data_IF_896140467078
#
_entry.id   IF_896140467078
#
_cell.length_a   1.000
_cell.length_b   1.000
_cell.length_c   1.000
_cell.angle_alpha   90.00
_cell.angle_beta   90.00
_cell.angle_gamma   90.00
#
_symmetry.space_group_name_H-M   'P 1'
#
loop_
_entity.id
_entity.type
_entity.pdbx_description
1 polymer ?
#
# COMPACT_ATOMS: atom_id res chain seq x y z
N UNK A 1 -27.13 24.23 -1.50
CA UNK A 1 -26.94 22.54 -1.91
C UNK A 1 -27.81 22.65 -3.38
N UNK A 2 -27.20 21.57 -3.64
CA UNK A 2 -27.36 21.58 -5.52
C UNK A 2 -26.91 22.49 -6.28
N UNK A 3 -26.18 22.56 -7.33
CA UNK A 3 -25.58 23.09 -8.21
C UNK A 3 -24.49 21.87 -8.52
N UNK A 4 -25.28 20.56 -9.23
CA UNK A 4 -24.69 19.70 -9.14
C UNK A 4 -25.57 19.20 -10.76
N UNK A 5 -26.77 19.96 -11.60
CA UNK A 5 -27.43 19.18 -12.22
C UNK A 5 -27.45 20.37 -13.42
N UNK A 6 -26.48 19.88 -14.46
CA UNK A 6 -26.85 20.22 -15.30
C UNK A 6 -25.41 20.07 -16.59
N UNK A 7 -25.14 19.02 -16.54
CA UNK A 7 -24.26 18.13 -17.62
C UNK A 7 -24.85 17.56 -18.68
N UNK A 8 -25.01 18.58 -19.67
CA UNK A 8 -25.96 18.32 -20.94
C UNK A 8 -24.73 17.69 -21.43
N UNK A 9 -24.72 16.62 -22.03
CA UNK A 9 -23.85 15.92 -22.90
C UNK A 9 -25.10 16.25 -24.71
N UNK A 10 -23.88 17.10 -24.99
CA UNK A 10 -24.20 17.39 -26.54
C UNK A 10 -22.70 17.23 -27.30
N UNK A 11 -22.72 16.81 -28.21
CA UNK A 11 -21.93 16.52 -29.12
C UNK A 11 -20.61 15.44 -28.77
N UNK A 12 -20.46 14.85 -29.99
CA UNK A 12 -19.81 13.06 -29.88
C UNK A 12 -18.44 13.62 -29.65
N UNK A 13 -17.72 14.26 -28.93
CA UNK A 13 -16.37 13.80 -28.65
C UNK A 13 -16.32 14.90 -27.06
N UNK A 14 -16.23 14.50 -26.15
CA UNK A 14 -15.92 13.94 -25.41
C UNK A 14 -14.14 14.13 -24.91
N UNK A 15 -13.43 15.21 -25.03
CA UNK A 15 -12.25 14.96 -25.01
C UNK A 15 -11.47 14.35 -24.20
N UNK A 16 -11.49 13.11 -24.25
CA UNK A 16 -10.68 12.25 -23.28
C UNK A 16 -8.98 12.76 -22.94
N UNK A 17 -8.83 13.69 -24.02
CA UNK A 17 -7.13 14.17 -24.08
C UNK A 17 -7.27 14.88 -22.32
N UNK A 18 -8.54 16.51 -22.41
CA UNK A 18 -8.58 17.17 -21.11
C UNK A 18 -8.64 16.34 -19.68
N UNK A 19 -9.16 15.34 -19.69
CA UNK A 19 -9.69 14.57 -18.64
C UNK A 19 -7.81 14.30 -18.08
N UNK A 20 -7.07 13.65 -19.37
CA UNK A 20 -5.69 13.26 -18.79
C UNK A 20 -4.63 14.17 -18.65
N UNK A 21 -4.45 14.88 -19.44
CA UNK A 21 -3.75 16.46 -18.96
C UNK A 21 -3.56 16.88 -17.92
N UNK A 22 -5.06 17.33 -17.24
CA UNK A 22 -5.47 17.73 -16.00
C UNK A 22 -4.86 16.63 -15.21
N UNK A 23 -4.54 15.68 -14.97
CA UNK A 23 -4.08 14.37 -14.66
C UNK A 23 -2.82 14.41 -14.42
N UNK A 24 -1.91 14.57 -15.49
CA UNK A 24 -0.62 14.95 -15.60
C UNK A 24 -0.07 15.88 -14.97
N UNK A 25 -0.63 17.00 -15.18
CA UNK A 25 -0.35 18.39 -14.28
C UNK A 25 -0.57 18.09 -12.91
N UNK A 26 -0.75 17.51 -12.06
CA UNK A 26 -0.85 17.72 -10.43
C UNK A 26 0.46 17.18 -10.23
N UNK A 27 0.93 16.37 -10.89
CA UNK A 27 2.44 15.71 -10.47
C UNK A 27 3.84 16.32 -10.56
N UNK A 28 3.18 16.65 -11.97
CA UNK A 28 4.26 17.87 -12.59
C UNK A 28 4.53 19.28 -11.58
N UNK A 29 3.26 20.22 -11.09
CA UNK A 29 2.89 20.80 -10.28
C UNK A 29 4.09 20.68 -8.58
N UNK A 30 3.95 19.56 -8.53
CA UNK A 30 4.72 19.06 -7.00
C UNK A 30 6.40 18.94 -7.46
N UNK A 31 6.38 18.46 -8.38
CA UNK A 31 7.96 18.60 -8.70
C UNK A 31 8.93 17.28 -8.18
N UNK A 32 7.81 16.43 -7.45
CA UNK A 32 8.87 15.84 -5.79
C UNK A 32 8.21 14.37 -6.18
N UNK A 33 9.49 13.71 -6.42
CA UNK A 33 9.64 11.98 -6.40
C UNK A 33 10.09 11.53 -4.78
N UNK A 34 8.86 10.80 -4.64
CA UNK A 34 8.81 10.10 -3.49
C UNK A 34 9.57 8.60 -3.33
N UNK A 35 11.02 8.60 -2.83
CA UNK A 35 11.66 7.09 -2.79
C UNK A 35 11.52 6.45 -2.09
N UNK A 36 10.62 5.32 -1.98
CA UNK A 36 10.53 3.98 -0.76
C UNK A 36 12.61 3.67 -0.90
N UNK A 37 12.87 3.02 0.23
CA UNK A 37 13.96 2.16 0.58
C UNK A 37 13.19 0.79 1.28
N UNK A 38 13.85 -0.06 0.15
CA UNK A 38 13.58 -1.35 0.62
C UNK A 38 13.71 -2.15 2.06
N UNK A 39 12.78 -2.43 2.57
CA UNK A 39 12.81 -2.72 3.77
C UNK A 39 13.48 -4.48 4.36
N UNK A 40 14.36 -3.88 5.37
CA UNK A 40 15.03 -5.53 5.31
C UNK A 40 14.84 -6.30 6.32
N UNK A 41 15.27 -7.37 6.68
CA UNK A 41 14.53 -8.34 7.54
C UNK A 41 14.03 -8.12 8.80
N UNK A 42 14.90 -7.48 9.95
CA UNK A 42 14.87 -6.47 11.01
C UNK A 42 13.84 -5.72 10.80
N UNK A 43 13.50 -4.75 9.96
CA UNK A 43 12.53 -4.03 10.22
C UNK A 43 11.04 -4.43 9.67
N UNK A 44 11.05 -5.62 9.14
CA UNK A 44 10.01 -6.44 8.93
C UNK A 44 9.44 -6.94 9.68
N UNK A 45 10.15 -7.70 11.05
CA UNK A 45 10.20 -8.51 12.08
C UNK A 45 9.90 -7.29 12.86
N UNK A 46 9.98 -6.37 13.27
CA UNK A 46 9.58 -4.97 14.01
C UNK A 46 8.10 -4.48 13.17
N UNK A 47 8.16 -4.31 12.54
CA UNK A 47 6.31 -4.57 11.98
C UNK A 47 5.87 -5.73 12.16
N UNK A 48 5.77 -6.94 12.60
CA UNK A 48 5.70 -7.63 12.95
C UNK A 48 5.10 -7.58 14.20
N UNK A 49 6.33 -7.76 15.72
CA UNK A 49 5.99 -7.01 16.31
C UNK A 49 5.08 -6.46 16.91
N UNK A 50 4.65 -5.23 16.13
CA UNK A 50 3.88 -4.15 16.36
C UNK A 50 2.32 -5.16 16.51
N UNK A 51 2.31 -5.89 15.86
CA UNK A 51 0.90 -6.59 15.51
C UNK A 51 0.79 -7.37 16.28
N UNK A 52 2.02 -7.99 17.21
CA UNK A 52 1.61 -8.82 18.38
C UNK A 52 2.14 -8.10 19.81
N UNK A 53 1.87 -6.91 20.24
CA UNK A 53 2.47 -6.54 21.41
C UNK A 53 2.68 -7.33 22.89
N UNK A 54 1.59 -8.15 22.80
CA UNK A 54 1.09 -8.99 23.59
C UNK A 54 1.04 -10.65 23.72
N UNK A 55 1.88 -11.03 22.68
CA UNK A 55 2.30 -12.32 22.27
C UNK A 55 2.68 -13.25 23.44
N UNK A 56 2.25 -14.04 24.20
CA UNK A 56 2.85 -15.24 25.02
C UNK A 56 3.47 -16.34 24.67
N UNK A 57 3.88 -16.45 23.28
CA UNK A 57 4.23 -17.97 22.81
C UNK A 57 5.86 -17.44 22.45
N UNK A 58 6.13 -17.91 21.94
CA UNK A 58 7.73 -17.95 21.49
C UNK A 58 7.61 -16.83 20.05
N UNK A 59 8.62 -15.71 20.54
CA UNK A 59 8.93 -14.92 19.50
C UNK A 59 9.94 -15.15 18.67
N UNK A 60 10.78 -16.16 18.99
CA UNK A 60 11.68 -16.85 17.76
C UNK A 60 10.58 -17.52 16.68
N UNK A 61 10.08 -18.25 17.32
CA UNK A 61 9.06 -19.29 16.40
C UNK A 61 8.48 -18.69 15.74
N UNK A 62 7.26 -17.14 16.35
CA UNK A 62 6.67 -16.08 15.51
C UNK A 62 7.52 -15.42 14.20
N UNK A 63 8.57 -15.41 14.47
CA UNK A 63 9.51 -14.50 13.57
C UNK A 63 9.60 -15.27 12.42
N UNK A 64 10.13 -16.93 12.83
CA UNK A 64 10.35 -17.64 11.85
C UNK A 64 9.21 -18.38 10.76
N UNK A 65 7.72 -18.14 11.61
CA UNK A 65 6.90 -18.12 10.59
C UNK A 65 6.40 -17.10 9.67
N UNK A 66 6.90 -15.92 10.25
CA UNK A 66 7.20 -14.72 9.55
C UNK A 66 8.08 -14.86 8.23
N UNK A 67 9.04 -15.13 8.56
CA UNK A 67 10.03 -14.71 7.91
C UNK A 67 9.39 -16.09 6.35
N UNK A 68 9.09 -17.10 6.94
CA UNK A 68 8.42 -18.33 5.50
C UNK A 68 7.43 -17.37 5.12
N UNK A 69 6.28 -17.38 5.68
CA UNK A 69 5.12 -16.78 5.10
C UNK A 69 5.49 -15.56 3.92
N UNK A 70 6.55 -14.56 4.60
CA UNK A 70 7.12 -14.09 3.67
C UNK A 70 7.68 -14.13 2.05
N UNK A 71 8.38 -15.39 2.39
CA UNK A 71 9.09 -16.38 1.49
C UNK A 71 8.57 -16.91 0.18
N UNK A 72 7.59 -17.41 0.93
CA UNK A 72 6.44 -17.94 0.03
C UNK A 72 5.74 -16.96 -0.67
N UNK A 73 5.46 -15.55 -0.75
CA UNK A 73 4.52 -15.07 -1.27
C UNK A 73 5.86 -14.19 -2.07
N UNK A 74 6.56 -14.22 -2.53
CA UNK A 74 7.80 -14.01 -3.49
C UNK A 74 8.90 -13.48 -2.36
N UNK A 75 9.16 -12.91 -1.30
CA UNK A 75 10.36 -12.32 -0.53
C UNK A 75 9.80 -11.17 0.13
N UNK A 76 8.32 -10.47 -0.34
CA UNK A 76 8.00 -8.77 -0.06
C UNK A 76 7.84 -9.02 1.37
N UNK A 77 8.80 -7.98 1.95
CA UNK A 77 8.91 -7.53 3.27
C UNK A 77 8.28 -6.31 2.96
N UNK A 78 6.86 -5.84 3.15
CA UNK A 78 6.13 -4.87 3.36
C UNK A 78 5.38 -4.69 4.33
N UNK A 79 5.24 -3.74 5.17
CA UNK A 79 3.74 -3.58 6.16
C UNK A 79 2.68 -4.41 5.63
N UNK A 80 2.41 -4.15 4.46
CA UNK A 80 1.01 -4.81 3.78
C UNK A 80 1.32 -6.67 3.99
N UNK A 81 2.99 -7.20 3.54
CA UNK A 81 2.68 -8.65 3.90
C UNK A 81 2.57 -9.02 5.27
N UNK A 82 3.45 -8.33 6.73
CA UNK A 82 2.75 -8.23 8.01
C UNK A 82 1.60 -8.25 8.69
N UNK A 83 0.62 -7.32 8.08
CA UNK A 83 -0.93 -7.61 8.16
C UNK A 83 -1.40 -8.39 7.48
N UNK A 84 -1.05 -9.20 6.26
CA UNK A 84 -1.18 -10.19 5.79
C UNK A 84 -1.25 -11.22 6.97
N UNK A 85 0.19 -12.01 7.53
CA UNK A 85 0.79 -12.43 8.19
C UNK A 85 -0.38 -12.71 9.69
N UNK A 86 -0.36 -11.32 9.75
CA UNK A 86 -1.29 -10.91 11.48
C UNK A 86 -2.70 -11.94 11.21
N UNK A 87 -2.99 -11.27 10.31
CA UNK A 87 -4.56 -11.91 9.99
C UNK A 87 -4.62 -13.36 9.35
N UNK A 88 -3.44 -13.97 9.57
CA UNK A 88 -3.51 -15.66 9.06
C UNK A 88 -2.77 -16.34 10.28
N UNK A 89 -2.75 -15.45 11.21
CA UNK A 89 -1.80 -16.17 12.79
C UNK A 89 -2.63 -15.75 13.50
N UNK A 90 -3.18 -14.88 14.37
CA UNK A 90 -4.29 -14.03 14.72
C UNK A 90 -5.89 -15.00 15.13
#
# INVERSE_FOLDING_TARGET
>A
MDENREARVVGDDLHLADTTEEKLALSDRFGLWLSFYPVNWQGYLKIVDSYFPNYAGDRKALHEAAKQFAMARGGTKSGRAAKQFFKAYS
#
